data_IF_072533534854
#
_entry.id   IF_072533534854
#
_cell.length_a   1.000
_cell.length_b   1.000
_cell.length_c   1.000
_cell.angle_alpha   90.00
_cell.angle_beta   90.00
_cell.angle_gamma   90.00
#
_symmetry.space_group_name_H-M   'P 1'
#
loop_
_entity.id
_entity.type
_entity.pdbx_description
1 polymer ?
#
# COMPACT_ATOMS: atom_id res chain seq x y z
N UNK A 1 -20.23 -9.69 51.75
CA UNK A 1 -20.53 -10.24 51.19
C UNK A 1 -20.38 -9.32 49.71
N UNK A 2 -19.36 -9.44 49.10
CA UNK A 2 -18.68 -8.01 48.72
C UNK A 2 -19.67 -8.07 46.63
N UNK A 3 -19.82 -6.42 46.91
CA UNK A 3 -20.83 -5.95 45.97
C UNK A 3 -20.30 -5.25 45.32
N UNK A 4 -18.62 -5.29 44.93
CA UNK A 4 -17.59 -4.20 44.35
C UNK A 4 -17.02 -4.63 43.49
N UNK A 5 -16.90 -5.31 42.14
CA UNK A 5 -15.99 -6.16 41.71
C UNK A 5 -16.76 -6.04 40.09
N UNK A 6 -17.82 -4.86 39.78
CA UNK A 6 -17.87 -4.92 38.18
C UNK A 6 -18.08 -3.75 37.38
N UNK A 7 -17.53 -2.66 38.09
CA UNK A 7 -17.79 -1.37 37.31
C UNK A 7 -16.32 -0.77 36.92
N UNK A 8 -15.06 -1.85 37.66
CA UNK A 8 -14.04 -1.15 37.23
C UNK A 8 -13.43 -2.05 35.97
N UNK A 9 -13.73 -3.21 35.18
CA UNK A 9 -13.46 -3.22 34.16
C UNK A 9 -13.75 -2.67 32.64
N UNK A 10 -14.57 -1.57 32.98
CA UNK A 10 -15.29 -1.14 31.56
C UNK A 10 -14.44 0.90 31.00
N UNK A 11 -13.19 0.67 32.17
CA UNK A 11 -12.99 1.90 31.95
C UNK A 11 -10.99 1.86 31.57
N UNK A 12 -10.71 1.05 30.99
CA UNK A 12 -9.25 0.48 30.59
C UNK A 12 -9.01 0.50 29.02
N UNK A 13 -9.97 1.21 28.16
CA UNK A 13 -10.38 0.98 26.41
C UNK A 13 -10.84 2.05 25.91
N UNK A 14 -9.72 2.77 25.90
CA UNK A 14 -9.66 4.34 25.09
C UNK A 14 -8.50 4.55 25.49
N UNK A 15 -7.21 4.06 24.79
CA UNK A 15 -5.90 4.39 24.72
C UNK A 15 -5.80 5.96 23.29
N UNK A 16 -5.25 6.82 24.09
CA UNK A 16 -5.15 7.81 22.87
C UNK A 16 -4.89 7.88 21.23
N UNK A 17 -6.29 8.03 20.66
CA UNK A 17 -5.93 7.86 18.86
C UNK A 17 -7.79 7.47 18.49
N UNK A 18 -8.89 7.30 19.45
CA UNK A 18 -9.91 6.94 19.05
C UNK A 18 -10.46 6.87 17.76
N UNK A 19 -9.89 6.59 16.64
CA UNK A 19 -10.17 6.60 15.35
C UNK A 19 -11.97 6.03 15.15
N UNK A 20 -12.93 5.95 15.86
CA UNK A 20 -13.88 4.91 15.92
C UNK A 20 -15.32 5.60 15.21
N UNK A 21 -15.15 5.41 14.31
CA UNK A 21 -16.45 4.97 13.34
C UNK A 21 -15.90 3.51 12.45
N UNK A 22 -16.79 2.57 12.63
CA UNK A 22 -16.43 1.19 12.29
C UNK A 22 -16.08 0.94 10.40
N UNK A 23 -16.09 2.08 9.97
CA UNK A 23 -16.12 1.69 8.59
C UNK A 23 -14.36 1.91 8.01
N UNK A 24 -12.98 2.21 9.04
CA UNK A 24 -12.11 2.85 9.12
C UNK A 24 -11.16 2.21 10.31
N UNK A 25 -10.83 0.92 9.71
CA UNK A 25 -9.91 -0.05 11.00
C UNK A 25 -8.48 0.32 10.56
N UNK A 26 -8.12 1.20 11.43
CA UNK A 26 -6.30 1.70 11.80
C UNK A 26 -5.75 0.22 11.61
N UNK A 27 -6.08 -0.54 12.23
CA UNK A 27 -5.22 -1.63 13.04
C UNK A 27 -4.53 -2.44 11.70
N UNK A 28 -6.12 -2.90 11.41
CA UNK A 28 -6.28 -3.79 10.23
C UNK A 28 -5.06 -3.18 8.99
N UNK A 29 -5.28 -1.94 8.80
CA UNK A 29 -4.55 -1.55 7.58
C UNK A 29 -2.98 -1.32 8.04
N UNK A 30 -2.71 -0.96 9.23
CA UNK A 30 -1.37 -1.28 9.67
C UNK A 30 -0.82 -2.65 9.67
N UNK A 31 -1.54 -3.75 9.81
CA UNK A 31 -1.00 -4.94 9.84
C UNK A 31 -0.80 -5.48 8.33
N UNK A 32 -0.76 -4.77 7.29
CA UNK A 32 -0.42 -4.95 5.52
C UNK A 32 0.54 -3.70 5.87
N UNK A 33 1.27 -3.26 6.43
CA UNK A 33 2.55 -2.78 6.27
C UNK A 33 3.38 -3.40 7.13
N UNK A 34 4.37 -4.68 6.70
CA UNK A 34 5.38 -5.47 7.54
C UNK A 34 6.05 -4.83 8.49
N UNK A 35 6.59 -3.94 7.67
CA UNK A 35 7.98 -2.86 8.50
C UNK A 35 7.19 -2.30 9.79
N UNK A 36 6.18 -1.60 9.78
CA UNK A 36 6.01 -1.45 10.82
C UNK A 36 5.54 -2.10 12.25
N UNK A 37 6.33 -3.64 12.18
CA UNK A 37 6.21 -3.78 13.28
C UNK A 37 7.30 -4.29 13.48
N UNK A 38 8.56 -3.34 13.03
CA UNK A 38 9.79 -3.49 13.36
C UNK A 38 10.27 -2.75 14.73
N UNK A 39 11.53 -2.84 15.47
CA UNK A 39 11.68 -2.25 16.51
C UNK A 39 12.84 -1.70 16.05
N UNK A 40 13.08 -0.50 16.54
CA UNK A 40 14.20 0.76 15.96
C UNK A 40 14.94 0.77 17.49
N UNK A 41 16.50 0.86 17.52
CA UNK A 41 16.78 0.76 18.94
C UNK A 41 15.94 0.48 20.26
N UNK A 42 15.41 -0.54 19.65
CA UNK A 42 14.76 -1.67 20.95
C UNK A 42 13.52 -0.57 20.93
N UNK A 43 12.46 0.08 20.74
CA UNK A 43 11.60 0.56 20.50
C UNK A 43 10.65 0.37 19.35
N UNK A 44 9.83 0.59 19.54
CA UNK A 44 8.54 0.55 18.57
C UNK A 44 8.60 1.17 17.27
N UNK A 45 8.93 0.88 16.04
CA UNK A 45 8.75 2.21 14.57
C UNK A 45 7.84 2.92 14.94
N UNK A 46 8.05 4.34 15.00
CA UNK A 46 7.06 5.29 14.77
C UNK A 46 7.70 6.02 13.15
N UNK A 47 7.04 5.97 12.30
CA UNK A 47 7.51 6.57 11.02
C UNK A 47 6.64 7.80 10.69
N UNK A 48 7.54 8.75 11.05
CA UNK A 48 7.08 10.35 10.24
C UNK A 48 7.32 11.18 9.58
N UNK A 49 8.38 10.36 8.51
CA UNK A 49 8.79 10.59 7.52
C UNK A 49 8.03 10.16 6.23
N UNK A 50 6.76 10.49 6.24
CA UNK A 50 5.92 9.94 5.11
C UNK A 50 5.82 10.93 3.72
N UNK A 51 6.55 12.13 4.09
CA UNK A 51 6.49 13.26 3.30
C UNK A 51 8.05 12.87 1.95
N UNK A 52 8.92 12.18 2.43
CA UNK A 52 9.89 11.89 1.62
C UNK A 52 9.61 10.50 0.97
N UNK A 53 8.98 9.82 1.60
CA UNK A 53 8.55 8.23 0.79
C UNK A 53 7.51 7.57 1.66
N UNK A 54 6.28 6.95 1.37
CA UNK A 54 5.65 5.99 2.52
C UNK A 54 6.28 5.14 2.55
N UNK A 55 5.60 4.14 3.28
CA UNK A 55 6.09 2.76 3.37
C UNK A 55 5.10 1.75 2.79
N UNK A 56 5.67 0.46 2.22
CA UNK A 56 4.99 -0.29 1.26
C UNK A 56 3.82 -1.37 1.95
N UNK A 57 2.66 -1.45 1.36
CA UNK A 57 1.76 -2.70 1.83
C UNK A 57 1.76 -3.62 1.03
N UNK A 58 1.60 -4.80 1.96
CA UNK A 58 2.18 -6.27 1.24
C UNK A 58 1.21 -6.43 -0.27
N UNK A 59 0.70 -6.27 -0.35
CA UNK A 59 -0.15 -6.09 -1.54
C UNK A 59 1.26 -5.24 -2.66
N UNK A 60 1.47 -4.52 -2.72
CA UNK A 60 2.12 -3.75 -3.53
C UNK A 60 3.78 -4.69 -3.43
N UNK A 61 4.17 -5.06 -2.29
CA UNK A 61 5.33 -6.24 -2.79
C UNK A 61 4.57 -7.38 -3.39
N UNK A 62 3.67 -8.16 -3.22
CA UNK A 62 3.65 -9.11 -3.49
C UNK A 62 3.24 -9.28 -5.11
N UNK A 63 2.71 -8.01 -5.43
CA UNK A 63 2.09 -7.70 -6.80
C UNK A 63 3.78 -7.73 -7.67
N UNK A 64 4.31 -6.81 -6.94
CA UNK A 64 5.97 -6.64 -7.52
C UNK A 64 7.16 -8.55 -7.84
N UNK A 65 6.76 -9.04 -6.59
CA UNK A 65 7.39 -10.35 -6.67
C UNK A 65 6.72 -11.47 -7.74
N UNK A 66 5.50 -11.29 -7.85
CA UNK A 66 4.88 -11.97 -8.44
C UNK A 66 4.91 -11.58 -9.89
N UNK A 67 5.72 -10.66 -10.58
CA UNK A 67 5.67 -10.05 -11.55
C UNK A 67 7.20 -10.40 -11.98
N UNK A 68 7.66 -10.33 -11.38
CA UNK A 68 9.59 -10.92 -10.96
C UNK A 68 9.38 -12.10 -11.34
N UNK A 69 8.62 -13.05 -10.40
CA UNK A 69 8.68 -14.79 -10.63
C UNK A 69 8.04 -15.30 -11.27
N UNK A 70 7.12 -14.57 -12.11
CA UNK A 70 6.17 -16.20 -12.91
C UNK A 70 5.45 -14.80 -14.15
N UNK A 71 6.41 -13.54 -14.80
CA UNK A 71 5.88 -13.22 -15.54
C UNK A 71 6.77 -12.26 -16.56
N UNK A 72 7.86 -11.74 -15.96
CA UNK A 72 8.64 -10.91 -16.19
C UNK A 72 9.25 -10.77 -17.72
N UNK A 73 8.84 -9.99 -18.47
CA UNK A 73 9.64 -9.87 -19.95
C UNK A 73 9.69 -8.20 -20.28
N UNK A 74 10.55 -8.44 -21.64
CA UNK A 74 9.84 -7.13 -21.89
C UNK A 74 8.69 -6.64 -22.83
N UNK A 75 8.26 -6.17 -22.34
CA UNK A 75 6.59 -5.38 -22.70
C UNK A 75 6.91 -4.79 -24.01
N UNK A 76 5.76 -5.10 -25.03
CA UNK A 76 5.80 -4.69 -26.42
C UNK A 76 6.49 -5.70 -27.28
N UNK A 77 7.81 -5.82 -26.98
CA UNK A 77 8.89 -6.75 -27.58
C UNK A 77 8.95 -8.17 -28.03
N UNK A 78 7.83 -9.18 -27.48
CA UNK A 78 7.44 -10.31 -27.92
C UNK A 78 6.15 -10.85 -28.25
N UNK A 79 6.24 -11.92 -29.17
CA UNK A 79 5.02 -12.65 -29.25
C UNK A 79 4.52 -13.80 -28.37
N UNK A 80 5.89 -14.15 -27.04
CA UNK A 80 5.84 -15.16 -26.36
C UNK A 80 5.04 -14.63 -25.42
N UNK A 81 4.46 -15.86 -24.67
CA UNK A 81 3.81 -16.20 -23.76
C UNK A 81 3.68 -14.69 -22.74
N UNK A 82 4.98 -14.57 -21.52
CA UNK A 82 5.80 -13.63 -20.72
C UNK A 82 5.96 -12.37 -21.60
N UNK A 83 5.89 -12.10 -22.10
CA UNK A 83 5.80 -10.95 -23.25
C UNK A 83 4.03 -10.00 -22.97
N UNK A 84 3.54 -10.77 -23.65
CA UNK A 84 2.24 -10.94 -23.73
C UNK A 84 1.64 -10.58 -22.24
N UNK A 85 2.05 -11.41 -21.53
CA UNK A 85 1.63 -10.91 -19.84
C UNK A 85 2.04 -9.62 -19.71
N UNK A 86 3.16 -9.61 -19.71
CA UNK A 86 3.90 -8.34 -19.24
C UNK A 86 3.40 -6.69 -19.53
N UNK A 87 2.99 -7.41 -21.06
CA UNK A 87 2.16 -5.84 -21.72
C UNK A 87 1.21 -5.44 -21.15
N UNK A 88 0.15 -6.73 -20.95
CA UNK A 88 -0.91 -6.71 -20.47
C UNK A 88 -0.79 -6.16 -19.24
N UNK A 89 -0.39 -6.61 -18.13
CA UNK A 89 -0.09 -5.85 -16.85
C UNK A 89 0.56 -4.82 -16.94
N UNK A 90 1.23 -4.11 -17.70
CA UNK A 90 1.84 -2.81 -17.92
C UNK A 90 0.75 -2.03 -18.30
N UNK A 91 -0.19 -1.96 -19.71
CA UNK A 91 -1.11 -1.22 -19.87
C UNK A 91 -2.56 -1.27 -18.98
N UNK A 92 -3.01 -2.27 -18.35
CA UNK A 92 -3.73 -2.36 -17.36
C UNK A 92 -3.09 -1.58 -15.85
N UNK A 93 -1.81 -1.42 -15.62
CA UNK A 93 -1.68 -0.33 -14.80
C UNK A 93 -1.77 1.35 -14.97
N UNK A 94 -1.08 1.57 -16.47
CA UNK A 94 -1.81 2.93 -16.98
C UNK A 94 -3.49 2.61 -17.23
N UNK A 95 -4.11 2.01 -17.47
CA UNK A 95 -5.61 2.12 -17.19
C UNK A 95 -6.08 2.42 -16.03
N UNK A 96 -5.74 1.79 -14.85
CA UNK A 96 -5.75 1.97 -13.49
C UNK A 96 -5.91 3.51 -12.76
N UNK A 97 -4.39 3.63 -13.61
CA UNK A 97 -3.43 5.32 -13.05
C UNK A 97 -4.53 6.17 -13.82
N UNK A 98 -5.08 6.10 -15.26
CA UNK A 98 -5.93 6.97 -15.93
C UNK A 98 -7.24 7.05 -15.47
N UNK A 99 -7.92 6.09 -14.42
CA UNK A 99 -9.03 5.95 -13.76
C UNK A 99 -8.92 6.48 -12.34
N UNK A 100 -7.35 6.81 -11.50
CA UNK A 100 -7.49 7.29 -10.11
C UNK A 100 -7.37 8.95 -10.47
N UNK A 101 -6.36 9.09 -11.32
CA UNK A 101 -6.58 10.50 -11.88
C UNK A 101 -7.89 11.15 -12.63
N UNK A 102 -8.61 10.10 -12.75
CA UNK A 102 -10.42 10.78 -14.31
C UNK A 102 -9.77 11.37 -15.03
N UNK A 103 -8.41 10.56 -16.10
CA UNK A 103 -7.96 11.14 -17.56
C UNK A 103 -9.18 10.96 -18.15
N UNK A 104 -9.04 11.63 -19.50
CA UNK A 104 -9.87 11.50 -20.59
C UNK A 104 -9.57 10.56 -21.13
N UNK A 105 -8.16 9.77 -21.27
CA UNK A 105 -7.63 8.80 -22.20
C UNK A 105 -6.19 8.28 -21.34
N UNK A 106 -6.02 7.00 -21.19
CA UNK A 106 -5.06 5.82 -21.00
C UNK A 106 -3.96 6.87 -21.93
N UNK A 107 -4.26 6.96 -23.07
CA UNK A 107 -2.89 7.73 -23.76
C UNK A 107 -2.39 9.09 -23.65
N UNK A 108 -2.97 9.39 -22.41
CA UNK A 108 -2.47 11.07 -21.56
C UNK A 108 -1.70 10.34 -20.13
N UNK A 109 -1.67 9.42 -20.17
CA UNK A 109 -0.47 8.72 -18.84
C UNK A 109 0.78 8.24 -19.07
N UNK A 110 1.69 9.14 -19.14
CA UNK A 110 3.21 8.86 -19.13
C UNK A 110 3.86 8.36 -18.28
N UNK A 111 4.18 7.10 -18.00
CA UNK A 111 4.89 6.30 -17.16
C UNK A 111 6.37 7.10 -16.97
N UNK A 112 6.88 7.67 -15.95
CA UNK A 112 8.38 8.59 -15.84
C UNK A 112 9.07 7.30 -13.99
N UNK A 113 10.37 7.71 -14.30
CA UNK A 113 10.80 7.40 -12.89
C UNK A 113 10.46 8.41 -12.07
N UNK A 114 9.76 9.33 -12.06
CA UNK A 114 9.14 10.54 -10.60
C UNK A 114 9.09 11.62 -11.19
N UNK A 115 8.02 12.39 -10.38
CA UNK A 115 7.77 13.20 -10.83
C UNK A 115 8.60 14.82 -11.52
N UNK A 116 10.05 14.81 -10.43
CA UNK A 116 11.05 15.10 -11.41
C UNK A 116 11.23 15.20 -13.04
N UNK A 117 11.15 13.83 -13.13
CA UNK A 117 11.19 13.66 -14.84
C UNK A 117 10.52 14.14 -15.71
N UNK A 118 9.07 13.69 -14.79
CA UNK A 118 8.13 13.98 -15.35
C UNK A 118 7.55 15.67 -15.86
N UNK A 119 8.44 16.79 -14.93
CA UNK A 119 8.33 17.98 -15.33
C UNK A 119 9.25 18.47 -16.26
N UNK A 120 10.43 17.51 -16.59
CA UNK A 120 11.06 18.19 -17.94
C UNK A 120 11.25 17.41 -19.14
#
# INVERSE_FOLDING_TARGET
MNKESTAVDLAQQAAAGDNFTAAYDIERIRADFPILKQKVYGKPLVYLDNGASAQKPRQVLDAMNEAYETYYSNVHRGVHWTSQTSTEAFEGSRKKVAAFLNAVSENEIIFTRGATEAIN
#
